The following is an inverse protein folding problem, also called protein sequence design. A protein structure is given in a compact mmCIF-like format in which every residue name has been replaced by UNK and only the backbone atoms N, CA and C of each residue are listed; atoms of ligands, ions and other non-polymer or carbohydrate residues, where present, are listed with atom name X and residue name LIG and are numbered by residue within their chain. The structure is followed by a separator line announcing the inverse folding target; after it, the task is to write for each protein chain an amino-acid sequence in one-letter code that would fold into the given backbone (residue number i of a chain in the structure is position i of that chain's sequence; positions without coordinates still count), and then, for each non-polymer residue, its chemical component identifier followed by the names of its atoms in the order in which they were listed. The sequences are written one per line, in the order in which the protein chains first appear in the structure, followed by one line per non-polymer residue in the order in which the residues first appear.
data_IF_025767140677
#
_entry.id   IF_025767140677
#
_cell.length_a   1.000
_cell.length_b   1.000
_cell.length_c   1.000
_cell.angle_alpha   90.00
_cell.angle_beta   90.00
_cell.angle_gamma   90.00
#
_symmetry.space_group_name_H-M   'P 1'
#
loop_
_entity.id
_entity.type
_entity.pdbx_description
1 polymer ?
#
# COMPACT_ATOMS: atom_id res chain seq x y z
N UNK A 1 -57.15 7.63 -4.16
CA UNK A 1 -55.75 8.88 -4.28
C UNK A 1 -54.70 7.21 -5.41
N UNK A 2 -55.16 7.36 -6.47
CA UNK A 2 -54.73 6.51 -7.74
C UNK A 2 -52.98 6.69 -7.76
N UNK A 3 -51.85 6.09 -7.05
CA UNK A 3 -50.73 6.11 -7.24
C UNK A 3 -50.50 5.76 -8.77
N UNK A 4 -50.31 5.86 -10.10
CA UNK A 4 -50.28 5.78 -11.33
C UNK A 4 -48.92 4.80 -11.23
N UNK A 5 -49.09 3.82 -12.27
CA UNK A 5 -47.96 2.88 -11.97
C UNK A 5 -46.67 3.09 -12.60
N UNK A 6 -46.63 4.44 -12.96
CA UNK A 6 -45.06 5.00 -13.57
C UNK A 6 -44.64 5.77 -12.15
N UNK A 7 -45.32 6.58 -11.22
CA UNK A 7 -44.64 7.21 -10.47
C UNK A 7 -43.99 5.84 -9.19
N UNK A 8 -44.26 4.63 -9.13
CA UNK A 8 -43.51 3.28 -8.84
C UNK A 8 -42.58 2.89 -9.52
N UNK A 9 -42.77 2.85 -10.84
CA UNK A 9 -41.25 2.58 -11.31
C UNK A 9 -40.13 3.53 -10.80
N UNK A 10 -40.54 4.93 -11.12
CA UNK A 10 -39.47 6.07 -11.32
C UNK A 10 -39.23 5.77 -9.89
N UNK A 11 -39.99 5.41 -8.87
CA UNK A 11 -39.35 4.98 -7.04
C UNK A 11 -38.29 4.22 -7.45
N UNK A 12 -38.99 2.71 -8.03
CA UNK A 12 -37.83 1.73 -7.67
C UNK A 12 -36.90 2.32 -8.83
N UNK A 13 -36.53 2.62 -9.69
CA UNK A 13 -35.34 3.22 -10.89
C UNK A 13 -34.47 3.70 -10.10
N UNK A 14 -35.22 4.75 -9.55
CA UNK A 14 -34.08 5.62 -8.18
C UNK A 14 -33.74 5.08 -6.83
N UNK A 15 -34.45 4.34 -6.37
CA UNK A 15 -33.88 3.30 -5.43
C UNK A 15 -32.91 2.21 -5.88
N UNK A 16 -32.90 2.21 -7.04
CA UNK A 16 -31.43 1.27 -7.55
C UNK A 16 -30.84 1.44 -7.99
N UNK A 17 -30.70 3.14 -8.56
CA UNK A 17 -29.52 3.51 -9.06
C UNK A 17 -28.89 3.50 -7.44
N UNK A 18 -29.26 4.07 -6.02
CA UNK A 18 -28.39 4.40 -4.82
C UNK A 18 -28.01 3.15 -4.34
N UNK A 19 -28.39 2.10 -4.50
CA UNK A 19 -27.66 0.68 -4.31
C UNK A 19 -25.94 0.06 -5.29
N UNK A 20 -26.06 1.07 -6.42
CA UNK A 20 -24.41 1.10 -6.61
C UNK A 20 -23.04 2.09 -6.38
N UNK A 21 -23.71 2.92 -5.29
CA UNK A 21 -22.24 3.36 -4.75
C UNK A 21 -21.16 3.09 -4.45
N UNK A 22 -20.27 3.18 -5.69
CA UNK A 22 -18.29 3.04 -5.57
C UNK A 22 -18.08 3.02 -3.91
N UNK A 23 -17.75 1.69 -3.15
CA UNK A 23 -16.66 2.16 -2.12
C UNK A 23 -15.55 2.96 -2.39
N UNK A 24 -15.31 4.11 -2.37
CA UNK A 24 -14.37 4.92 -2.15
C UNK A 24 -13.21 4.83 -1.63
N UNK A 25 -12.24 4.10 -1.68
CA UNK A 25 -11.28 4.08 -0.40
C UNK A 25 -10.43 5.57 -0.63
N UNK A 26 -10.72 6.38 0.92
CA UNK A 26 -9.54 7.27 0.30
C UNK A 26 -8.22 6.95 1.15
N UNK A 27 -7.81 6.05 2.03
CA UNK A 27 -6.99 5.77 2.70
C UNK A 27 -5.89 4.15 1.83
N UNK A 28 -4.56 5.11 1.57
CA UNK A 28 -3.80 3.87 1.25
C UNK A 28 -3.82 3.02 2.28
N UNK A 29 -4.01 1.35 1.41
CA UNK A 29 -3.89 0.26 2.65
C UNK A 29 -2.65 -0.53 1.77
N UNK A 30 -2.02 -0.86 2.47
CA UNK A 30 -1.50 -2.21 1.67
C UNK A 30 -1.59 -3.55 1.15
N UNK A 31 -1.22 -3.86 0.16
CA UNK A 31 -2.33 -4.72 -0.76
C UNK A 31 -1.35 -5.57 -1.13
N UNK A 32 -0.10 -5.33 -0.99
CA UNK A 32 1.14 -6.56 -1.79
C UNK A 32 2.39 -5.71 -1.45
N UNK A 33 3.61 -6.22 -1.10
CA UNK A 33 4.80 -6.00 -0.75
C UNK A 33 5.80 -7.38 -1.26
N UNK A 34 7.13 -6.78 -1.74
CA UNK A 34 8.09 -7.43 -2.09
C UNK A 34 9.38 -7.19 -0.90
N UNK A 35 9.94 -7.88 0.04
CA UNK A 35 9.90 -9.34 0.18
C UNK A 35 8.26 -9.52 0.64
N UNK A 36 7.61 -10.45 0.60
CA UNK A 36 6.41 -10.90 1.29
C UNK A 36 6.28 -10.90 2.44
N UNK A 37 5.41 -10.44 3.00
CA UNK A 37 5.45 -10.66 5.22
C UNK A 37 5.79 -12.52 5.24
N UNK A 38 6.91 -12.37 6.29
CA UNK A 38 6.99 -14.02 6.45
C UNK A 38 7.64 -14.44 5.86
N UNK A 39 8.20 -13.97 4.41
CA UNK A 39 8.76 -14.59 3.33
C UNK A 39 10.86 -14.95 4.19
N UNK A 40 10.87 -16.24 4.00
CA UNK A 40 12.47 -16.43 3.36
C UNK A 40 12.65 -16.18 1.94
N UNK A 41 13.45 -15.19 1.74
CA UNK A 41 13.98 -15.01 0.34
C UNK A 41 15.57 -15.66 0.40
N UNK A 42 16.33 -15.93 -0.83
CA UNK A 42 16.92 -16.66 -0.82
C UNK A 42 18.98 -15.89 -1.46
N UNK A 43 17.94 -14.32 -1.70
CA UNK A 43 18.92 -13.24 -2.21
C UNK A 43 18.57 -12.22 -1.33
N UNK A 44 19.81 -11.52 -1.16
CA UNK A 44 18.82 -10.11 -0.59
C UNK A 44 18.37 -9.41 -1.78
N UNK A 45 16.90 -8.38 -1.73
CA UNK A 45 16.50 -7.78 -2.43
C UNK A 45 17.53 -6.66 -2.59
N UNK A 46 17.53 -5.96 -3.96
CA UNK A 46 17.89 -4.68 -3.67
C UNK A 46 17.40 -3.23 -3.19
N UNK A 47 15.90 -3.39 -3.39
CA UNK A 47 14.55 -2.53 -2.76
C UNK A 47 13.46 -3.42 -2.03
N UNK A 48 13.07 -2.68 -1.14
CA UNK A 48 11.26 -3.00 -0.74
C UNK A 48 10.58 -2.68 -2.03
N UNK A 49 9.46 -3.14 -2.00
CA UNK A 49 8.62 -3.04 -3.28
C UNK A 49 7.50 -3.36 -2.58
N UNK A 50 6.34 -1.91 -2.38
CA UNK A 50 5.33 -1.99 -1.52
C UNK A 50 3.96 -1.45 -2.35
N UNK A 51 2.97 -1.94 -2.77
CA UNK A 51 1.94 -1.46 -3.31
C UNK A 51 0.79 -1.37 -2.70
N UNK A 52 0.14 -0.06 -2.95
CA UNK A 52 -1.00 0.29 -2.06
C UNK A 52 -2.65 0.15 -3.28
N UNK A 53 -3.61 0.54 -2.32
CA UNK A 53 -4.72 0.35 -2.91
C UNK A 53 -5.25 1.49 -3.95
N UNK A 54 -4.79 3.13 -3.46
CA UNK A 54 -4.45 4.19 -3.80
C UNK A 54 -3.09 4.55 -4.31
N UNK A 55 -3.23 5.89 -4.64
CA UNK A 55 -2.01 6.67 -5.19
C UNK A 55 -1.01 7.15 -3.92
N UNK A 56 0.33 6.92 -4.10
CA UNK A 56 1.09 8.04 -3.07
C UNK A 56 1.82 8.96 -3.65
N UNK A 57 2.05 9.63 -2.71
CA UNK A 57 3.00 11.25 -2.38
C UNK A 57 4.58 10.06 -2.04
N UNK A 58 5.46 10.20 -2.77
CA UNK A 58 6.75 9.27 -2.38
C UNK A 58 7.52 10.45 -1.82
N UNK A 59 7.58 11.79 -1.58
CA UNK A 59 8.03 12.92 -0.84
C UNK A 59 7.99 12.94 0.20
N UNK A 60 6.81 12.36 1.20
CA UNK A 60 6.17 12.32 2.30
C UNK A 60 6.20 10.89 2.68
N UNK A 61 6.27 9.83 2.16
CA UNK A 61 6.57 8.34 2.17
C UNK A 61 7.48 7.44 2.53
N UNK A 62 7.63 6.29 2.99
CA UNK A 62 9.20 5.44 2.87
C UNK A 62 8.67 4.64 4.35
N UNK A 63 9.99 3.80 4.63
CA UNK A 63 10.04 2.82 5.12
C UNK A 63 11.60 3.03 6.21
N UNK A 64 11.42 2.13 7.35
CA UNK A 64 12.34 1.92 8.30
C UNK A 64 12.76 0.43 8.08
N UNK A 65 14.07 0.47 8.09
CA UNK A 65 14.29 -1.31 8.03
C UNK A 65 15.21 -1.76 9.33
N UNK A 66 14.88 -2.78 10.11
CA UNK A 66 15.83 -3.06 11.21
C UNK A 66 16.10 -4.34 10.79
N UNK A 67 17.52 -4.32 10.88
CA UNK A 67 18.22 -5.64 11.08
C UNK A 67 18.37 -6.28 12.15
N UNK A 68 18.54 -7.69 11.82
CA UNK A 68 19.39 -8.95 12.73
C UNK A 68 19.74 -8.55 14.27
N UNK A 69 20.79 -7.97 13.84
CA UNK A 69 21.24 -6.91 15.17
C UNK A 69 20.72 -5.61 15.88
N UNK A 70 19.56 -5.56 15.45
CA UNK A 70 18.96 -4.14 15.79
C UNK A 70 19.45 -2.99 15.39
N UNK A 71 20.26 -3.06 14.00
CA UNK A 71 20.72 -1.84 13.49
C UNK A 71 19.58 -1.36 12.86
N UNK A 72 19.45 -0.05 12.09
CA UNK A 72 19.00 0.43 11.29
C UNK A 72 20.06 0.34 9.59
N UNK A 73 19.02 -0.53 8.65
CA UNK A 73 19.72 -0.37 7.59
C UNK A 73 19.65 0.63 6.53
N UNK A 74 20.74 1.23 5.80
CA UNK A 74 20.72 2.42 5.16
C UNK A 74 19.46 2.53 3.96
N UNK A 75 19.20 3.25 3.03
CA UNK A 75 17.91 3.54 2.14
C UNK A 75 18.11 4.36 1.42
N UNK A 76 17.96 4.42 0.38
CA UNK A 76 17.65 5.79 -0.48
C UNK A 76 16.39 6.30 -0.40
N UNK A 77 16.05 7.62 -0.79
CA UNK A 77 14.69 8.40 -0.51
C UNK A 77 13.37 7.62 -1.55
N UNK A 78 12.65 6.95 -0.93
CA UNK A 78 11.47 6.42 -1.79
C UNK A 78 10.87 7.15 -2.71
N UNK A 79 10.52 6.30 -4.05
CA UNK A 79 10.35 6.75 -5.18
C UNK A 79 8.85 5.81 -5.71
N UNK A 80 8.36 6.61 -6.39
CA UNK A 80 6.91 6.11 -6.83
C UNK A 80 7.19 5.42 -8.41
N UNK A 81 6.68 3.94 -8.86
CA UNK A 81 6.73 3.37 -10.35
C UNK A 81 6.33 4.61 -11.20
N UNK A 82 6.89 4.55 -12.05
CA UNK A 82 6.71 5.59 -13.45
C UNK A 82 5.10 5.42 -13.76
N UNK A 83 4.79 3.87 -13.64
CA UNK A 83 3.51 3.05 -15.01
C UNK A 83 2.89 2.83 -13.63
N UNK A 84 3.54 2.90 -12.15
CA UNK A 84 2.23 2.76 -11.28
C UNK A 84 2.33 3.58 -10.60
N UNK A 85 1.10 4.11 -10.54
CA UNK A 85 1.13 5.47 -8.89
C UNK A 85 0.46 4.78 -7.44
N UNK A 86 0.74 3.33 -7.44
CA UNK A 86 -0.02 3.32 -6.33
C UNK A 86 1.46 2.27 -5.68
N UNK A 87 2.28 2.56 -6.09
CA UNK A 87 3.59 1.60 -5.87
C UNK A 87 4.68 1.79 -5.59
N UNK A 88 5.26 2.22 -4.24
CA UNK A 88 6.38 2.42 -3.45
C UNK A 88 7.42 1.66 -3.77
N UNK A 89 8.75 1.85 -4.37
CA UNK A 89 9.90 1.53 -4.33
C UNK A 89 10.78 2.20 -3.48
N UNK A 90 11.59 1.26 -2.50
CA UNK A 90 12.40 1.65 -1.19
C UNK A 90 14.21 0.88 -1.95
N UNK A 91 14.77 1.56 -2.72
CA UNK A 91 16.02 0.50 -2.51
C UNK A 91 17.16 0.99 -1.47
N UNK A 92 17.80 -0.46 -1.29
CA UNK A 92 18.32 -0.55 -0.29
C UNK A 92 20.08 0.24 -0.59
N UNK A 93 20.64 0.92 0.29
CA UNK A 93 22.08 1.49 0.00
C UNK A 93 23.01 0.19 -0.18
N UNK A 94 23.09 -0.96 0.74
CA UNK A 94 23.82 -1.68 0.74
C UNK A 94 22.71 -3.53 0.90
N UNK A 95 23.97 -4.55 0.45
CA UNK A 95 23.06 -5.60 0.18
C UNK A 95 22.99 -5.78 1.73
N UNK A 96 21.71 -7.22 1.73
CA UNK A 96 21.03 -7.52 3.62
C UNK A 96 21.88 -8.59 3.46
N UNK A 97 22.66 -9.20 4.41
CA UNK A 97 22.87 -9.95 5.25
C UNK A 97 21.92 -10.71 5.24
N UNK A 98 22.10 -12.13 5.87
CA UNK A 98 21.38 -13.25 6.49
C UNK A 98 20.94 -13.18 7.98
N UNK A 99 19.46 -13.00 7.74
CA UNK A 99 18.25 -12.75 9.11
C UNK A 99 17.40 -12.49 9.19
N UNK A 100 16.71 -11.96 10.35
CA UNK A 100 15.66 -11.32 9.86
C UNK A 100 15.66 -10.10 9.84
N UNK A 101 14.43 -9.60 9.11
CA UNK A 101 14.34 -8.00 8.76
C UNK A 101 12.96 -7.23 9.41
N UNK A 102 12.93 -5.94 10.03
CA UNK A 102 11.55 -5.96 10.37
C UNK A 102 11.51 -4.54 9.42
N UNK A 103 10.38 -4.32 8.46
CA UNK A 103 10.33 -3.04 7.82
C UNK A 103 9.35 -2.28 8.51
N UNK A 104 8.86 -1.34 8.60
CA UNK A 104 8.30 -0.01 9.45
C UNK A 104 8.00 0.57 8.35
N UNK A 105 6.81 0.89 7.48
CA UNK A 105 6.21 1.52 6.45
C UNK A 105 5.26 2.39 6.94
N UNK A 106 5.36 3.78 6.37
CA UNK A 106 4.34 4.46 5.62
C UNK A 106 4.26 5.33 4.38
N UNK A 107 3.16 5.94 4.47
CA UNK A 107 2.49 6.21 3.46
C UNK A 107 1.57 7.45 3.13
N UNK A 108 2.19 8.36 2.34
CA UNK A 108 0.33 9.38 2.33
C UNK A 108 0.26 9.36 0.74
N UNK A 109 -1.34 9.21 1.01
CA UNK A 109 -1.89 9.00 -0.34
C UNK A 109 -2.50 10.19 -1.01
N UNK A 110 -2.47 10.30 -2.27
CA UNK A 110 -2.64 11.21 -2.85
C UNK A 110 -4.07 11.94 -2.12
N UNK A 111 -4.79 11.81 -1.19
CA UNK A 111 -5.47 12.18 -0.68
C UNK A 111 -5.52 13.07 0.64
N UNK A 112 -4.02 13.13 0.62
CA UNK A 112 -3.47 13.43 2.03
C UNK A 112 -3.32 12.84 3.03
N UNK A 113 -4.00 11.98 3.36
CA UNK A 113 -3.79 11.18 4.29
C UNK A 113 -2.57 10.01 5.02
N UNK A 114 -2.04 10.30 5.72
CA UNK A 114 -1.08 8.57 5.91
C UNK A 114 -1.41 7.58 6.99
N UNK A 115 -0.95 6.77 6.42
CA UNK A 115 -1.41 5.70 6.87
C UNK A 115 0.23 4.95 7.14
N UNK A 116 0.13 3.99 8.13
CA UNK A 116 1.46 2.80 8.34
C UNK A 116 1.08 1.39 8.69
N UNK A 117 2.30 0.86 9.15
CA UNK A 117 1.69 -0.81 9.09
C UNK A 117 3.40 -1.32 9.57
N UNK A 118 3.26 -2.70 9.78
CA UNK A 118 4.74 -3.15 9.90
C UNK A 118 4.78 -4.64 9.35
N UNK A 119 5.78 -5.32 8.86
CA UNK A 119 5.59 -6.72 8.44
C UNK A 119 7.09 -7.02 8.90
N UNK A 120 7.24 -8.41 8.45
CA UNK A 120 8.65 -9.02 8.73
C UNK A 120 9.24 -9.76 7.53
N UNK A 121 10.41 -10.44 7.42
CA UNK A 121 11.09 -11.16 6.12
C UNK A 121 12.07 -11.75 7.01
N UNK A 122 12.94 -12.47 6.20
CA UNK A 122 14.21 -12.87 6.47
C UNK A 122 14.82 -13.02 5.32
N UNK A 123 16.10 -13.34 5.24
CA UNK A 123 17.12 -13.57 4.05
C UNK A 123 18.38 -14.93 4.73
N UNK A 124 18.41 -15.58 3.69
CA UNK A 124 19.12 -16.92 4.12
C UNK A 124 20.58 -16.46 3.73
#
# INVERSE_FOLDING_TARGET
MVFTAHSLRYAILALAATMTAPVAWAHAHLTSQYPAAKAEVSSAPQALTLNFSEGIEPGFSGATITGPKQEKIKTQPAKRNQQDETQMIIPLDESLNSGSYTVDWYVVSVDGHKTKGQYTFSVK
#
